data_IF_103749814410
#
_entry.id   IF_103749814410
#
_cell.length_a   1.000
_cell.length_b   1.000
_cell.length_c   1.000
_cell.angle_alpha   90.00
_cell.angle_beta   90.00
_cell.angle_gamma   90.00
#
_symmetry.space_group_name_H-M   'P 1'
#
loop_
_entity.id
_entity.type
_entity.pdbx_description
1 polymer ?
#
# COMPACT_ATOMS: atom_id res chain seq x y z
N UNK A 1 0.34 -16.17 6.98
CA UNK A 1 -0.96 -16.54 6.69
C UNK A 1 -0.33 -16.62 5.24
N UNK A 2 -0.67 -17.28 3.59
CA UNK A 2 -0.46 -16.67 2.54
C UNK A 2 -2.17 -16.19 2.56
N UNK A 3 -2.12 -14.73 2.05
CA UNK A 3 -3.42 -14.61 1.30
C UNK A 3 -3.21 -14.67 -0.26
N UNK A 4 -2.56 -14.80 -0.81
CA UNK A 4 -2.64 -15.24 -2.05
C UNK A 4 -1.30 -15.80 -2.37
N UNK A 5 -1.18 -16.25 -3.76
CA UNK A 5 -0.25 -16.51 -4.24
C UNK A 5 1.45 -16.05 -4.09
N UNK A 6 1.19 -14.43 -3.99
CA UNK A 6 2.34 -13.74 -3.86
C UNK A 6 2.16 -12.70 -2.92
N UNK A 7 1.31 -13.35 -1.88
CA UNK A 7 1.10 -12.37 -0.63
C UNK A 7 1.45 -12.99 0.84
N UNK A 8 1.93 -12.38 1.73
CA UNK A 8 2.29 -12.93 3.09
C UNK A 8 2.37 -12.66 4.23
N UNK A 9 0.86 -12.79 5.04
CA UNK A 9 0.64 -11.97 5.81
C UNK A 9 1.43 -12.42 7.26
N UNK A 10 2.06 -11.75 7.62
CA UNK A 10 3.14 -12.53 9.30
C UNK A 10 2.34 -10.90 10.49
N UNK A 11 2.28 -11.80 11.57
CA UNK A 11 1.42 -10.69 13.21
C UNK A 11 2.41 -11.04 13.95
N UNK A 12 2.67 -10.51 14.09
CA UNK A 12 3.72 -10.25 15.16
C UNK A 12 2.93 -9.84 16.53
N UNK A 13 3.91 -9.57 17.77
CA UNK A 13 3.26 -9.37 18.68
C UNK A 13 4.42 -8.63 19.85
N UNK A 14 4.19 -8.14 20.45
CA UNK A 14 5.13 -7.23 21.55
C UNK A 14 4.45 -6.25 22.26
N UNK A 15 4.71 -6.28 23.37
CA UNK A 15 4.07 -5.61 24.14
C UNK A 15 5.03 -3.80 24.43
N UNK A 16 5.97 -3.52 23.37
CA UNK A 16 6.08 -1.74 22.89
C UNK A 16 5.07 -1.67 21.84
N UNK A 17 4.29 -2.13 21.53
CA UNK A 17 2.89 -2.23 20.82
C UNK A 17 2.08 -1.32 21.33
N UNK A 18 2.12 -1.54 22.37
CA UNK A 18 0.68 -0.69 23.40
C UNK A 18 0.67 1.16 23.32
N UNK A 19 2.23 1.76 23.16
CA UNK A 19 2.01 3.40 22.65
C UNK A 19 2.04 3.24 20.89
N UNK A 20 1.40 2.18 19.85
CA UNK A 20 2.04 2.47 18.72
C UNK A 20 1.01 3.14 18.32
N UNK A 21 1.33 4.55 16.96
CA UNK A 21 0.32 5.11 16.49
C UNK A 21 0.83 5.17 15.29
N UNK A 22 -0.77 4.64 14.53
CA UNK A 22 -0.66 4.96 12.89
C UNK A 22 -2.41 5.57 12.54
N UNK A 23 -2.24 6.78 12.33
CA UNK A 23 -3.19 7.18 12.12
C UNK A 23 -4.10 7.37 10.83
N UNK A 24 -3.01 6.94 9.54
CA UNK A 24 -3.47 6.94 8.14
C UNK A 24 -2.90 5.58 7.53
N UNK A 25 -4.25 4.96 6.75
CA UNK A 25 -3.54 3.86 5.96
C UNK A 25 -2.73 3.83 5.36
N UNK A 26 -1.80 4.70 4.82
CA UNK A 26 -0.99 4.93 3.85
C UNK A 26 0.57 5.35 5.12
N UNK A 27 0.58 5.27 6.39
CA UNK A 27 1.18 5.15 7.49
C UNK A 27 2.76 3.84 6.96
N UNK A 28 3.93 4.23 6.85
CA UNK A 28 4.64 3.39 6.89
C UNK A 28 5.69 3.17 7.94
N UNK A 29 6.31 2.21 8.29
CA UNK A 29 7.20 1.94 9.59
C UNK A 29 8.73 1.49 8.66
N UNK A 30 9.79 1.27 9.28
CA UNK A 30 11.37 1.17 8.50
C UNK A 30 11.10 -0.84 9.01
N UNK A 31 11.10 -1.69 9.30
CA UNK A 31 11.65 -3.00 9.03
C UNK A 31 13.47 -2.95 8.93
N UNK A 32 13.96 -3.47 10.08
CA UNK A 32 15.69 -3.32 10.24
C UNK A 32 15.36 -4.59 9.62
N UNK A 33 15.83 -5.44 8.95
CA UNK A 33 15.74 -6.69 7.98
C UNK A 33 17.69 -6.88 8.55
N UNK A 34 18.00 -7.84 9.19
CA UNK A 34 19.27 -8.75 9.06
C UNK A 34 20.04 -9.04 7.58
N UNK A 35 21.42 -8.32 7.82
CA UNK A 35 21.87 -8.67 6.28
C UNK A 35 23.04 -10.00 6.49
N UNK A 36 23.03 -10.24 5.14
CA UNK A 36 24.26 -11.72 5.13
C UNK A 36 25.47 -10.94 5.91
N UNK A 37 26.22 -9.70 5.96
CA UNK A 37 27.00 -9.61 6.59
C UNK A 37 27.04 -9.71 8.29
N UNK A 38 27.52 -10.38 8.75
CA UNK A 38 27.21 -10.74 10.33
C UNK A 38 28.81 -10.06 11.01
N UNK A 39 29.29 -8.47 10.52
CA UNK A 39 30.46 -7.90 11.20
C UNK A 39 29.64 -6.94 12.19
N UNK A 40 29.98 -6.56 13.22
CA UNK A 40 29.55 -5.66 14.55
C UNK A 40 28.70 -4.22 13.83
N UNK A 41 29.33 -4.11 13.38
CA UNK A 41 29.07 -2.94 12.11
C UNK A 41 28.20 -2.45 11.20
N UNK A 42 27.46 -3.82 10.47
CA UNK A 42 26.59 -4.10 9.38
C UNK A 42 25.70 -3.24 9.79
N UNK A 43 25.07 -2.25 9.06
CA UNK A 43 23.80 -2.29 8.84
C UNK A 43 22.96 -2.83 8.41
N UNK A 44 22.22 -2.28 8.72
CA UNK A 44 20.74 -3.36 8.78
C UNK A 44 19.99 -2.76 7.42
N UNK A 45 19.19 -3.50 7.02
CA UNK A 45 18.55 -3.72 5.83
C UNK A 45 17.07 -2.61 5.81
N UNK A 46 17.18 -1.51 5.37
CA UNK A 46 15.88 -0.79 5.79
C UNK A 46 14.65 -0.83 4.50
N UNK A 47 13.40 -1.15 4.65
CA UNK A 47 12.45 -1.59 3.76
C UNK A 47 11.60 -0.84 4.81
N UNK A 48 10.78 0.16 3.65
CA UNK A 48 9.37 0.88 4.22
C UNK A 48 8.03 -0.30 4.07
N UNK A 49 7.06 -0.39 4.88
CA UNK A 49 6.19 -1.69 5.18
C UNK A 49 5.15 -0.79 5.74
N UNK A 50 3.50 -1.06 5.28
CA UNK A 50 2.37 -0.37 5.53
C UNK A 50 2.32 -1.72 7.01
N UNK A 51 1.72 -0.44 8.00
CA UNK A 51 1.12 -1.40 9.12
C UNK A 51 -0.28 -1.90 9.11
N UNK A 52 -0.61 -3.46 8.66
CA UNK A 52 -1.67 -3.81 8.17
C UNK A 52 -2.99 -3.59 8.84
N UNK A 53 -2.72 -4.08 10.10
CA UNK A 53 -3.59 -4.22 11.57
C UNK A 53 -2.32 -3.89 12.51
N UNK A 54 -3.13 -2.86 13.06
CA UNK A 54 -2.50 -2.55 14.65
C UNK A 54 -4.00 -3.10 15.76
N UNK A 55 -3.61 -3.81 16.27
CA UNK A 55 -4.39 -3.77 17.60
C UNK A 55 -3.35 -3.25 19.25
N UNK A 56 -3.33 -2.38 19.50
CA UNK A 56 -2.64 -2.04 20.84
C UNK A 56 -2.93 -2.37 21.82
N UNK A 57 -4.47 -2.55 22.19
CA UNK A 57 -4.58 -3.56 23.38
C UNK A 57 -3.89 -4.89 23.68
N UNK A 58 -4.32 -5.57 22.49
CA UNK A 58 -3.56 -7.13 22.29
C UNK A 58 -2.06 -7.11 21.99
N UNK A 59 -1.35 -6.00 21.99
CA UNK A 59 -0.46 -5.91 21.40
C UNK A 59 0.48 -6.40 20.18
N UNK A 60 -0.77 -6.62 19.11
CA UNK A 60 -0.01 -7.16 18.18
C UNK A 60 -0.34 -5.97 16.63
N UNK A 61 0.71 -6.41 15.47
CA UNK A 61 0.92 -5.87 14.29
C UNK A 61 0.98 -7.38 13.23
N UNK A 62 -0.18 -6.66 12.37
CA UNK A 62 -0.25 -7.52 11.25
C UNK A 62 1.06 -6.75 9.72
N UNK A 63 1.42 -7.27 9.10
CA UNK A 63 2.09 -6.64 8.19
C UNK A 63 2.19 -7.84 6.28
N UNK A 64 1.72 -6.68 5.80
CA UNK A 64 1.78 -7.81 4.73
C UNK A 64 2.97 -7.86 3.79
N UNK A 65 3.51 -8.97 2.94
CA UNK A 65 4.69 -8.48 2.13
C UNK A 65 4.17 -8.92 0.95
N UNK A 66 4.43 -8.59 -0.23
CA UNK A 66 4.33 -8.96 -1.60
C UNK A 66 5.51 -9.50 -1.96
N UNK A 67 5.34 -10.83 -2.16
CA UNK A 67 6.86 -11.62 -2.97
C UNK A 67 6.81 -11.44 -4.21
N UNK A 68 7.34 -10.62 -4.70
CA UNK A 68 7.97 -10.39 -5.92
C UNK A 68 9.65 -9.90 -6.10
N UNK A 69 10.38 -10.73 -6.75
CA UNK A 69 11.49 -10.36 -6.68
C UNK A 69 12.42 -10.62 -5.55
N UNK A 70 13.88 -11.38 -5.64
CA UNK A 70 14.06 -12.01 -4.32
C UNK A 70 15.05 -11.13 -3.65
N UNK A 71 13.88 -9.85 -2.90
CA UNK A 71 14.48 -8.61 -2.27
C UNK A 71 14.50 -9.87 -0.57
N UNK A 72 15.74 -8.58 0.17
CA UNK A 72 15.86 -9.04 1.38
C UNK A 72 14.32 -9.36 2.52
N UNK A 73 13.56 -8.61 2.10
CA UNK A 73 12.12 -8.70 2.78
C UNK A 73 11.67 -9.49 2.57
N UNK A 74 11.51 -10.06 1.16
CA UNK A 74 10.47 -11.07 0.72
C UNK A 74 11.57 -12.56 1.13
N UNK A 75 12.60 -12.53 1.20
CA UNK A 75 13.61 -13.74 1.42
C UNK A 75 13.24 -13.67 3.12
N UNK A 76 13.66 -12.58 3.94
CA UNK A 76 13.16 -13.06 5.32
C UNK A 76 11.67 -13.77 5.57
N UNK A 77 11.04 -12.92 5.31
CA UNK A 77 9.42 -13.19 5.15
C UNK A 77 9.05 -15.08 5.06
N UNK A 78 9.64 -14.92 3.26
CA UNK A 78 9.52 -16.09 3.82
C UNK A 78 10.06 -17.26 3.98
N UNK A 79 11.18 -16.94 4.77
CA UNK A 79 11.70 -17.89 5.49
C UNK A 79 11.38 -17.69 7.60
N UNK A 80 10.85 -16.34 7.47
CA UNK A 80 10.55 -16.71 8.83
C UNK A 80 9.78 -17.42 9.73
N UNK A 81 9.83 -17.68 10.85
CA UNK A 81 9.39 -18.91 11.79
C UNK A 81 8.55 -18.23 12.99
N UNK A 82 7.43 -19.03 13.65
CA UNK A 82 7.26 -18.60 14.63
C UNK A 82 8.54 -18.23 15.93
N UNK A 83 8.50 -17.33 16.24
CA UNK A 83 9.34 -17.14 17.45
C UNK A 83 10.80 -15.92 16.91
N UNK A 84 10.91 -16.24 15.47
CA UNK A 84 11.77 -15.45 15.11
C UNK A 84 11.22 -13.22 15.05
N UNK A 85 12.45 -12.34 15.43
CA UNK A 85 12.33 -10.93 15.95
C UNK A 85 12.29 -10.39 14.73
N UNK A 86 11.76 -9.11 14.89
CA UNK A 86 11.67 -8.05 13.57
C UNK A 86 11.84 -6.69 14.57
N UNK A 87 13.20 -5.90 14.26
CA UNK A 87 13.05 -4.69 14.99
C UNK A 87 12.05 -3.93 13.75
N UNK A 88 11.08 -2.98 14.45
CA UNK A 88 10.51 -1.92 13.54
C UNK A 88 10.87 -0.30 14.24
N UNK A 89 10.85 0.58 12.99
CA UNK A 89 10.60 2.05 13.76
C UNK A 89 9.59 2.62 12.89
N UNK A 90 9.45 3.60 13.57
CA UNK A 90 8.09 4.65 12.86
C UNK A 90 6.81 4.08 13.41
N UNK A 91 5.44 4.90 12.98
CA UNK A 91 5.67 5.87 11.96
C UNK A 91 6.02 7.07 12.24
N UNK A 92 6.82 7.91 12.00
CA UNK A 92 6.99 9.12 11.79
C UNK A 92 6.50 10.21 11.94
N UNK A 93 5.06 10.08 11.76
CA UNK A 93 4.00 11.07 11.24
C UNK A 93 2.83 10.31 10.25
N UNK A 94 1.60 10.92 10.51
CA UNK A 94 0.71 10.70 9.43
C UNK A 94 0.09 11.88 8.56
N UNK A 95 -0.31 11.39 7.29
CA UNK A 95 -1.05 12.35 6.37
C UNK A 95 -2.54 12.12 6.95
N UNK A 96 -3.58 12.41 7.65
CA UNK A 96 -4.82 11.95 7.66
C UNK A 96 -5.39 13.02 6.55
N UNK A 97 -6.12 11.58 5.77
CA UNK A 97 -7.14 12.34 4.52
C UNK A 97 -8.42 12.14 5.52
N UNK A 98 -9.32 13.15 5.79
CA UNK A 98 -10.34 13.32 6.42
C UNK A 98 -12.08 11.90 5.82
N UNK A 99 -12.02 11.60 6.84
CA UNK A 99 -13.33 10.28 6.16
C UNK A 99 -15.08 11.14 5.91
N UNK A 100 -14.97 12.44 5.17
CA UNK A 100 -15.63 13.63 4.83
C UNK A 100 -16.59 13.58 3.09
N UNK A 101 -15.38 12.85 2.56
CA UNK A 101 -15.26 13.08 1.28
C UNK A 101 -16.87 12.07 0.77
N UNK A 102 -17.35 12.55 -0.44
CA UNK A 102 -18.35 11.84 -0.86
C UNK A 102 -18.52 10.32 -1.52
N UNK A 103 -16.59 10.39 -2.11
CA UNK A 103 -16.67 9.00 -3.00
C UNK A 103 -15.08 9.03 -2.60
N UNK A 104 -14.23 8.03 -2.25
CA UNK A 104 -12.84 7.75 -3.13
C UNK A 104 -12.77 6.67 -4.23
N UNK A 105 -10.95 7.09 -4.69
CA UNK A 105 -10.74 6.21 -5.43
C UNK A 105 -9.04 5.67 -5.39
N UNK A 106 -8.78 4.91 -4.94
CA UNK A 106 -7.37 3.80 -4.46
C UNK A 106 -6.88 3.13 -5.36
N UNK A 107 -6.00 3.65 -5.79
CA UNK A 107 -5.22 3.22 -7.64
C UNK A 107 -3.68 2.64 -6.73
N UNK A 108 -2.93 1.41 -7.35
CA UNK A 108 -2.12 1.14 -7.08
C UNK A 108 -1.86 -0.71 -7.57
N UNK A 109 -0.51 -0.97 -7.05
CA UNK A 109 -0.28 -2.10 -7.32
C UNK A 109 -0.17 -3.20 -6.33
N UNK A 110 0.22 -4.64 -6.42
CA UNK A 110 0.28 -5.09 -5.15
C UNK A 110 1.27 -4.49 -3.79
N UNK A 111 2.11 -3.92 -4.23
CA UNK A 111 2.53 -2.76 -3.15
C UNK A 111 1.71 -2.12 -1.93
N UNK A 112 0.79 -1.66 -2.90
CA UNK A 112 -0.24 -0.89 -2.14
C UNK A 112 -1.33 -1.43 -1.36
N UNK A 113 -1.55 -2.91 -1.38
CA UNK A 113 -2.73 -3.55 -1.35
C UNK A 113 -2.98 -3.63 0.41
N UNK A 114 -1.90 -3.71 0.64
CA UNK A 114 -2.03 -3.26 2.31
C UNK A 114 -2.67 -1.75 3.03
N UNK A 115 -2.42 -0.72 2.18
CA UNK A 115 -2.97 0.56 2.91
C UNK A 115 -4.30 0.77 2.02
N UNK A 116 -4.44 0.38 0.64
CA UNK A 116 -5.64 0.12 0.53
C UNK A 116 -6.52 -0.29 0.82
N UNK A 117 -6.23 -1.83 1.74
CA UNK A 117 -7.15 -2.77 1.92
C UNK A 117 -7.71 -2.20 3.44
N UNK A 118 -6.34 -1.45 4.26
CA UNK A 118 -6.63 -0.73 5.35
C UNK A 118 -7.71 0.63 5.16
N UNK A 119 -7.69 0.97 3.97
CA UNK A 119 -8.40 2.48 3.53
C UNK A 119 -9.72 1.56 3.28
N UNK A 120 -10.15 0.73 2.96
CA UNK A 120 -11.16 0.97 2.59
C UNK A 120 -11.99 -0.64 4.09
N UNK A 121 -11.40 -0.97 4.90
CA UNK A 121 -11.75 -1.37 5.98
C UNK A 121 -12.66 0.02 6.56
N UNK A 122 -11.47 0.89 6.58
CA UNK A 122 -11.31 2.18 7.77
C UNK A 122 -12.70 2.90 7.81
N UNK A 123 -13.11 3.03 6.53
CA UNK A 123 -14.37 4.11 5.65
C UNK A 123 -15.44 3.81 6.10
N UNK A 124 -16.02 4.57 6.31
CA UNK A 124 -17.27 4.84 6.76
C UNK A 124 -18.50 4.00 6.45
N UNK A 125 -19.80 3.54 6.68
CA UNK A 125 -20.28 2.69 6.10
C UNK A 125 -21.29 3.62 4.60
N UNK A 126 -21.40 2.48 3.92
CA UNK A 126 -22.42 3.31 2.39
C UNK A 126 -21.33 3.95 1.20
N UNK A 127 -19.94 4.52 2.08
CA UNK A 127 -19.33 5.38 0.93
C UNK A 127 -18.87 4.80 -0.07
N UNK A 128 -19.65 5.38 -1.13
CA UNK A 128 -18.68 4.53 -2.61
C UNK A 128 -16.82 4.83 -2.46
N UNK A 129 -16.57 3.74 -2.57
CA UNK A 129 -14.89 3.35 -2.87
C UNK A 129 -14.61 2.70 -3.84
N UNK A 130 -13.98 3.26 -5.32
CA UNK A 130 -13.33 2.19 -6.18
C UNK A 130 -12.11 1.41 -6.08
N UNK A 131 -11.84 0.59 -6.55
CA UNK A 131 -10.55 0.21 -6.04
C UNK A 131 -9.71 -0.25 -7.41
N UNK A 132 -8.36 0.78 -7.86
CA UNK A 132 -8.05 0.01 -9.40
C UNK A 132 -6.56 -0.42 -8.79
N UNK A 133 -6.54 -1.67 -8.89
CA UNK A 133 -5.31 -2.41 -8.46
C UNK A 133 -4.83 -3.22 -9.66
N UNK A 134 -3.34 -3.10 -10.07
CA UNK A 134 -3.15 -3.85 -11.29
C UNK A 134 -2.23 -4.91 -10.16
N UNK A 135 -1.89 -6.31 -10.88
CA UNK A 135 -1.39 -7.17 -10.15
C UNK A 135 -1.12 -8.43 -11.11
N UNK A 136 -0.15 -8.86 -10.70
CA UNK A 136 -0.15 -10.71 -11.42
C UNK A 136 -1.73 -11.57 -11.38
N UNK A 137 -2.02 -12.35 -12.35
CA UNK A 137 -3.55 -13.11 -12.17
C UNK A 137 -3.45 -13.70 -10.66
N UNK A 138 -4.47 -13.83 -9.94
CA UNK A 138 -4.62 -14.43 -8.73
C UNK A 138 -4.44 -13.62 -7.52
N UNK A 139 -4.14 -12.81 -7.60
CA UNK A 139 -3.81 -11.97 -6.48
C UNK A 139 -4.96 -10.87 -5.83
N UNK A 140 -6.20 -11.55 -6.80
CA UNK A 140 -7.19 -10.77 -5.88
C UNK A 140 -7.38 -10.83 -4.33
N UNK A 141 -8.19 -9.54 -3.59
CA UNK A 141 -8.06 -10.15 -2.13
C UNK A 141 -9.62 -9.35 -2.08
N UNK A 142 -10.58 -9.81 -0.79
CA UNK A 142 -11.38 -9.26 -0.16
C UNK A 142 -11.29 -8.76 0.97
N UNK A 143 -11.92 -7.55 0.99
CA UNK A 143 -11.63 -7.10 2.37
C UNK A 143 -12.86 -6.86 3.04
N UNK A 144 -12.70 -6.66 4.59
CA UNK A 144 -13.81 -7.08 5.52
C UNK A 144 -14.20 -5.17 5.50
N UNK A 145 -15.51 -4.86 4.66
CA UNK A 145 -15.82 -3.44 4.85
C UNK A 145 -17.20 -3.32 4.62
N UNK A 146 -18.07 -2.02 5.55
CA UNK A 146 -19.68 -1.84 5.82
C UNK A 146 -19.39 -0.32 4.41
N UNK A 147 -18.49 -0.06 3.53
CA UNK A 147 -18.22 1.14 2.83
C UNK A 147 -18.93 -0.07 1.48
N UNK A 148 -19.30 0.98 0.32
CA UNK A 148 -20.05 0.58 -0.79
C UNK A 148 -18.53 0.40 -1.58
N UNK A 149 -18.40 -0.75 -1.59
CA UNK A 149 -16.42 -0.85 -2.15
C UNK A 149 -17.09 -1.84 -4.12
N UNK A 150 -16.38 -0.61 -4.57
CA UNK A 150 -16.46 -1.58 -6.16
C UNK A 150 -15.00 -2.01 -6.48
N UNK A 151 -13.89 -3.27 -6.39
CA UNK A 151 -12.87 -3.42 -6.89
C UNK A 151 -12.63 -3.72 -8.39
N UNK A 152 -12.18 -2.87 -9.04
CA UNK A 152 -11.33 -3.17 -10.10
C UNK A 152 -10.14 -4.07 -10.24
N UNK A 153 -9.84 -5.13 -10.47
CA UNK A 153 -8.55 -6.16 -10.45
C UNK A 153 -8.02 -6.01 -12.17
N UNK A 154 -7.03 -5.93 -11.98
CA UNK A 154 -6.05 -5.23 -13.67
C UNK A 154 -5.26 -6.13 -13.78
N UNK A 155 -5.23 -7.36 -14.38
CA UNK A 155 -3.85 -7.87 -14.56
C UNK A 155 -3.29 -7.78 -15.30
N UNK A 156 -1.58 -7.50 -14.81
CA UNK A 156 -1.01 -7.70 -15.57
C UNK A 156 -0.58 -8.64 -16.97
N UNK A 157 -1.15 -8.56 -17.79
CA UNK A 157 -0.95 -9.36 -19.06
C UNK A 157 0.12 -8.99 -20.76
N UNK A 158 1.01 -9.20 -21.01
CA UNK A 158 1.39 -9.45 -22.00
C UNK A 158 2.35 -7.94 -21.85
N UNK A 159 2.70 -7.20 -22.86
CA UNK A 159 3.77 -6.16 -22.85
C UNK A 159 3.71 -4.81 -22.62
N UNK A 160 2.43 -4.56 -22.35
CA UNK A 160 1.84 -3.45 -21.95
C UNK A 160 2.38 -2.89 -20.45
N UNK A 161 2.48 -2.15 -20.43
CA UNK A 161 2.87 -1.19 -18.96
C UNK A 161 2.14 -0.64 -18.12
N UNK A 162 2.62 -1.34 -17.07
CA UNK A 162 1.34 -1.11 -16.03
C UNK A 162 0.26 0.43 -15.94
N UNK A 163 0.87 1.41 -15.93
CA UNK A 163 0.97 3.01 -16.06
C UNK A 163 -0.53 3.18 -17.42
N UNK A 164 -0.41 2.47 -18.81
CA UNK A 164 -0.98 2.18 -19.85
C UNK A 164 -2.47 1.49 -18.95
N UNK A 165 -2.09 -0.07 -19.03
CA UNK A 165 -3.36 -0.90 -18.54
C UNK A 165 -4.44 0.37 -17.60
N UNK A 166 -3.75 0.75 -15.87
CA UNK A 166 -4.37 1.44 -15.32
C UNK A 166 -5.18 2.68 -16.05
N UNK A 167 -4.53 3.46 -17.08
CA UNK A 167 -4.85 4.83 -17.41
C UNK A 167 -6.36 4.14 -18.50
N UNK A 168 -6.06 2.68 -19.62
CA UNK A 168 -7.53 2.40 -20.20
C UNK A 168 -8.47 2.41 -18.93
N UNK A 169 -8.21 1.16 -17.58
CA UNK A 169 -9.21 0.82 -17.05
C UNK A 169 -10.39 2.23 -16.61
N UNK A 170 -8.91 3.48 -15.98
CA UNK A 170 -9.91 4.42 -15.21
C UNK A 170 -10.53 5.26 -16.34
N UNK A 171 -10.23 5.55 -17.91
CA UNK A 171 -11.18 5.44 -19.08
C UNK A 171 -12.51 5.79 -19.15
N UNK A 172 -12.76 4.13 -18.41
CA UNK A 172 -14.32 3.76 -18.49
C UNK A 172 -14.59 4.26 -17.64
N UNK A 173 -14.38 4.62 -16.50
CA UNK A 173 -14.98 4.83 -15.10
C UNK A 173 -14.90 6.29 -14.80
N UNK A 174 -16.37 6.45 -14.73
CA UNK A 174 -17.50 7.72 -14.55
C UNK A 174 -16.79 7.70 -13.11
N UNK A 175 -16.49 9.18 -12.68
CA UNK A 175 -16.28 10.13 -11.52
C UNK A 175 -17.63 10.07 -11.15
N UNK A 176 -17.97 9.61 -9.31
CA UNK A 176 -19.21 9.73 -8.87
C UNK A 176 -19.27 11.28 -8.68
N UNK A 177 -20.67 12.22 -8.61
CA UNK A 177 -20.84 13.58 -8.36
C UNK A 177 -20.46 14.00 -7.15
N UNK A 178 -20.09 15.15 -6.74
CA UNK A 178 -19.41 15.69 -5.45
C UNK A 178 -18.31 15.51 -5.03
N UNK A 179 -17.56 15.58 -4.14
CA UNK A 179 -16.16 15.60 -3.33
C UNK A 179 -15.29 14.82 -3.74
N UNK A 180 -14.52 14.11 -4.46
CA UNK A 180 -13.68 12.82 -4.11
C UNK A 180 -12.47 12.77 -3.55
N UNK A 181 -11.47 12.06 -3.23
CA UNK A 181 -10.57 11.98 -2.99
C UNK A 181 -9.45 10.69 -3.60
N UNK A 182 -8.88 11.08 -4.39
CA UNK A 182 -8.18 9.89 -4.88
C UNK A 182 -6.73 9.84 -4.44
N UNK A 183 -6.43 8.63 -4.30
CA UNK A 183 -5.29 8.17 -3.77
C UNK A 183 -4.19 7.10 -4.66
N UNK A 184 -3.03 7.72 -4.66
CA UNK A 184 -2.46 6.71 -5.94
C UNK A 184 -1.29 5.98 -5.09
N UNK A 185 -0.94 4.87 -5.22
CA UNK A 185 0.32 3.99 -4.54
C UNK A 185 0.97 3.05 -5.58
N UNK A 186 2.04 3.28 -6.34
CA UNK A 186 2.81 2.04 -7.15
C UNK A 186 3.85 2.92 -7.69
N UNK A 187 4.21 1.79 -8.41
CA UNK A 187 6.39 2.08 -9.03
C UNK A 187 5.79 4.03 -9.39
N UNK A 188 6.79 4.58 -9.19
CA UNK A 188 7.63 5.85 -9.01
C UNK A 188 6.58 6.50 -10.54
N UNK A 189 7.04 6.10 -11.63
CA UNK A 189 6.59 6.37 -12.69
C UNK A 189 5.05 6.66 -13.15
N UNK A 190 4.60 5.07 -12.80
CA UNK A 190 3.30 4.89 -12.58
C UNK A 190 2.27 5.54 -12.24
N UNK A 191 2.86 6.17 -10.79
CA UNK A 191 2.04 7.10 -10.01
C UNK A 191 2.16 8.25 -10.49
N UNK A 192 3.34 9.07 -10.96
CA UNK A 192 3.41 9.97 -11.59
C UNK A 192 2.57 10.00 -13.22
N UNK A 193 2.33 9.32 -13.32
CA UNK A 193 1.65 9.26 -14.84
C UNK A 193 0.12 9.31 -14.32
N UNK A 194 -0.12 8.42 -13.85
CA UNK A 194 -1.59 8.65 -13.87
C UNK A 194 -2.41 9.67 -12.80
N UNK A 195 -1.33 10.65 -11.95
CA UNK A 195 -2.00 11.63 -11.10
C UNK A 195 -1.82 12.87 -12.10
N UNK A 196 -0.71 13.27 -13.52
CA UNK A 196 -1.34 13.68 -14.70
C UNK A 196 -2.25 13.62 -15.42
N UNK A 197 -3.03 12.43 -15.45
CA UNK A 197 -3.67 11.51 -15.53
C UNK A 197 -4.76 12.34 -15.09
N UNK A 198 -5.21 12.29 -13.73
CA UNK A 198 -6.14 12.41 -13.54
C UNK A 198 -6.43 13.98 -12.78
N UNK A 199 -5.64 14.32 -12.73
CA UNK A 199 -5.65 16.13 -12.74
C UNK A 199 -5.38 16.58 -14.26
N UNK A 200 -4.58 16.72 -15.05
CA UNK A 200 -4.22 17.49 -16.05
C UNK A 200 -4.89 16.98 -17.06
N UNK A 201 -5.78 15.97 -17.38
CA UNK A 201 -6.86 15.33 -18.73
C UNK A 201 -7.88 14.90 -18.01
N UNK A 202 -8.47 14.91 -16.64
CA UNK A 202 -9.67 14.76 -16.30
C UNK A 202 -10.11 15.74 -15.42
N UNK A 203 -9.50 16.69 -14.76
CA UNK A 203 -9.80 17.80 -14.35
C UNK A 203 -10.46 17.80 -13.02
N UNK A 204 -9.36 16.45 -12.29
CA UNK A 204 -9.63 16.38 -10.85
C UNK A 204 -8.78 17.50 -9.93
N UNK A 205 -9.50 17.69 -8.98
CA UNK A 205 -9.13 18.38 -8.09
C UNK A 205 -7.33 18.20 -7.72
N UNK A 206 -6.49 19.27 -8.01
CA UNK A 206 -5.45 18.43 -7.13
C UNK A 206 -5.12 18.46 -5.74
N UNK A 207 -5.70 19.32 -4.42
CA UNK A 207 -5.73 19.28 -3.34
C UNK A 207 -6.26 17.89 -2.79
N UNK A 208 -7.17 17.52 -3.45
CA UNK A 208 -8.41 16.40 -3.56
C UNK A 208 -7.25 14.93 -3.90
N UNK A 209 -6.03 14.98 -3.88
CA UNK A 209 -5.63 13.53 -4.31
C UNK A 209 -4.48 13.71 -3.87
N UNK A 210 -3.85 12.33 -3.46
CA UNK A 210 -2.58 12.22 -2.70
C UNK A 210 -1.98 11.23 -3.84
N UNK A 211 -0.48 11.16 -4.26
CA UNK A 211 0.10 10.31 -5.12
C UNK A 211 1.34 9.77 -4.42
N UNK A 212 2.05 8.96 -4.57
CA UNK A 212 3.16 8.14 -4.01
C UNK A 212 3.82 7.13 -4.91
N UNK A 213 5.12 7.09 -5.28
CA UNK A 213 6.21 6.07 -5.82
C UNK A 213 6.76 5.28 -3.84
N UNK A 214 6.06 4.33 -4.24
CA UNK A 214 6.27 3.30 -3.05
C UNK A 214 7.57 2.41 -3.59
N UNK A 215 7.91 2.68 -4.77
CA UNK A 215 8.77 1.63 -5.07
C UNK A 215 9.39 2.06 -6.22
N UNK A 216 10.64 2.49 -6.31
CA UNK A 216 11.37 2.32 -7.96
C UNK A 216 12.26 1.64 -9.12
N UNK A 217 11.57 1.27 -10.14
CA UNK A 217 12.78 0.41 -10.86
C UNK A 217 13.70 0.25 -10.94
N UNK A 218 14.53 -0.55 -10.40
CA UNK A 218 15.99 -0.48 -10.60
C UNK A 218 16.74 0.20 -9.24
N UNK A 219 16.07 0.33 -8.37
CA UNK A 219 16.42 1.28 -6.87
C UNK A 219 16.22 0.71 -5.55
N UNK A 220 16.52 0.15 -5.01
CA UNK A 220 16.43 -0.23 -3.77
C UNK A 220 15.99 0.94 -2.62
N UNK A 221 15.16 0.69 -2.23
CA UNK A 221 14.41 1.54 -0.73
C UNK A 221 14.01 2.85 -1.05
N UNK A 222 13.65 3.04 -2.64
CA UNK A 222 12.95 4.19 -2.95
C UNK A 222 11.55 4.29 -2.55
N UNK A 223 11.70 5.44 -1.86
CA UNK A 223 10.36 6.00 -1.78
C UNK A 223 10.17 7.46 -1.85
N UNK A 224 9.04 7.84 -2.96
CA UNK A 224 8.77 9.18 -3.27
C UNK A 224 7.74 10.13 -3.15
N UNK A 225 7.28 10.85 -2.60
CA UNK A 225 6.42 11.80 -2.49
C UNK A 225 6.48 12.60 -3.76
N UNK A 226 4.81 12.34 -4.60
CA UNK A 226 4.90 12.90 -6.00
C UNK A 226 3.86 13.77 -5.88
N UNK A 227 4.40 14.86 -5.78
CA UNK A 227 3.97 16.66 -6.54
C UNK A 227 3.78 17.29 -5.40
N UNK A 228 4.13 18.80 -5.39
CA UNK A 228 3.54 19.80 -5.32
C UNK A 228 3.65 20.86 -6.76
#
# INVERSE_FOLDING_TARGET
>A
DRITPHMLRLGFISGDLQDFVSASPDDHIKLFLPTADASPDAKPCLRDFTPRRVDTEGGSLAIDFALHDAGPATQWAASARLGDTLEIGGPRGSTVVPDDFDWYVLIGDETALPAIGRRVEELRAGVPVATFVISAPGEKQTFETTAAWSPHWIARTGEADDASLLRAALADYVLPPGDGFIWIAAESSVARSLRSYLIDERGHPRQWSKAAGYWKRGEADAHEKIGD
#
